data_IF_335773958324
#
_entry.id   IF_335773958324
#
_cell.length_a   1.000
_cell.length_b   1.000
_cell.length_c   1.000
_cell.angle_alpha   90.00
_cell.angle_beta   90.00
_cell.angle_gamma   90.00
#
_symmetry.space_group_name_H-M   'P 1'
#
loop_
_entity.id
_entity.type
_entity.pdbx_description
1 polymer ?
#
# COMPACT_ATOMS: atom_id res chain seq x y z
N UNK A 1 -10.08 -43.50 -9.13
CA UNK A 1 -10.70 -42.97 -8.17
C UNK A 1 -10.62 -41.60 -7.52
N UNK A 2 -8.70 -41.88 -7.43
CA UNK A 2 -8.21 -40.85 -6.40
C UNK A 2 -7.83 -39.60 -7.26
N UNK A 3 -6.90 -39.39 -8.39
CA UNK A 3 -7.60 -38.42 -9.32
C UNK A 3 -8.35 -37.43 -9.42
N UNK A 4 -9.88 -37.82 -9.66
CA UNK A 4 -10.82 -37.41 -9.62
C UNK A 4 -11.36 -36.42 -8.22
N UNK A 5 -11.10 -36.73 -7.22
CA UNK A 5 -11.78 -36.49 -5.66
C UNK A 5 -10.38 -35.62 -5.19
N UNK A 6 -9.24 -35.20 -5.83
CA UNK A 6 -7.84 -34.12 -6.07
C UNK A 6 -8.49 -33.05 -6.76
N UNK A 7 -8.63 -33.24 -8.11
CA UNK A 7 -9.40 -32.73 -9.16
C UNK A 7 -10.66 -31.73 -8.51
N UNK A 8 -11.64 -32.57 -7.67
CA UNK A 8 -12.88 -31.88 -7.02
C UNK A 8 -12.57 -30.85 -5.72
N UNK A 9 -11.49 -31.54 -5.24
CA UNK A 9 -11.41 -30.81 -4.14
C UNK A 9 -10.60 -29.15 -4.60
N UNK A 10 -9.61 -29.43 -5.38
CA UNK A 10 -8.69 -28.16 -5.78
C UNK A 10 -9.56 -26.94 -6.21
N UNK A 11 -11.00 -27.98 -6.96
CA UNK A 11 -12.19 -26.93 -7.57
C UNK A 11 -12.67 -26.14 -6.44
N UNK A 12 -13.08 -26.70 -5.57
CA UNK A 12 -13.86 -26.17 -4.28
C UNK A 12 -13.03 -24.98 -3.55
N UNK A 13 -11.78 -25.55 -3.04
CA UNK A 13 -10.83 -24.47 -2.30
C UNK A 13 -10.17 -23.04 -3.59
N UNK A 14 -10.57 -23.15 -4.99
CA UNK A 14 -10.57 -22.23 -5.66
C UNK A 14 -11.42 -21.40 -5.94
N UNK A 15 -13.16 -21.80 -5.70
CA UNK A 15 -14.32 -21.18 -5.82
C UNK A 15 -13.90 -20.39 -4.46
N UNK A 16 -13.66 -20.99 -2.86
CA UNK A 16 -13.63 -19.96 -1.61
C UNK A 16 -12.58 -19.21 -1.72
N UNK A 17 -11.51 -19.74 -2.23
CA UNK A 17 -9.91 -18.42 -2.50
C UNK A 17 -10.75 -17.16 -2.81
N UNK A 18 -11.79 -17.40 -4.08
CA UNK A 18 -11.76 -16.46 -5.04
C UNK A 18 -13.06 -15.39 -4.20
N UNK A 19 -13.66 -16.28 -3.24
CA UNK A 19 -14.97 -15.58 -2.13
C UNK A 19 -13.72 -14.84 -1.36
N UNK A 20 -13.52 -15.43 -0.45
CA UNK A 20 -12.69 -14.69 0.38
C UNK A 20 -12.04 -13.85 0.26
N UNK A 21 -11.35 -13.75 -1.14
CA UNK A 21 -10.61 -12.74 -1.62
C UNK A 21 -11.57 -11.32 -1.91
N UNK A 22 -13.07 -11.73 -2.53
CA UNK A 22 -13.62 -10.79 -2.84
C UNK A 22 -14.06 -9.91 -1.15
N UNK A 23 -14.76 -10.52 -0.32
CA UNK A 23 -14.95 -10.64 0.98
C UNK A 23 -13.88 -9.86 1.49
N UNK A 24 -12.84 -10.10 1.49
CA UNK A 24 -11.58 -9.21 2.47
C UNK A 24 -11.20 -8.17 1.45
N UNK A 25 -11.14 -7.74 0.04
CA UNK A 25 -11.02 -6.51 -0.35
C UNK A 25 -12.45 -5.69 0.08
N UNK A 26 -13.78 -6.05 -0.22
CA UNK A 26 -14.62 -5.63 0.12
C UNK A 26 -14.97 -4.71 1.27
N UNK A 27 -14.26 -5.97 2.40
CA UNK A 27 -14.43 -5.38 4.26
C UNK A 27 -13.19 -4.57 4.08
N UNK A 28 -11.87 -4.43 3.50
CA UNK A 28 -10.78 -3.29 3.33
C UNK A 28 -11.44 -2.25 2.95
N UNK A 29 -12.37 -2.26 1.63
CA UNK A 29 -12.73 -0.71 1.68
C UNK A 29 -13.72 -0.12 1.72
N UNK A 30 -14.73 -0.62 2.77
CA UNK A 30 -15.44 -0.14 3.66
C UNK A 30 -14.55 -0.14 4.93
N UNK A 31 -13.75 -0.77 5.24
CA UNK A 31 -13.11 -0.43 6.11
C UNK A 31 -12.20 1.19 6.19
N UNK A 32 -11.88 1.59 4.79
CA UNK A 32 -11.22 2.89 4.51
C UNK A 32 -12.49 3.80 4.50
N UNK A 33 -13.27 3.46 3.84
CA UNK A 33 -14.27 4.78 3.77
C UNK A 33 -14.64 4.78 4.96
N UNK A 34 -15.03 4.07 5.92
CA UNK A 34 -15.57 4.59 7.28
C UNK A 34 -14.14 5.16 8.23
N UNK A 35 -12.83 5.29 7.72
CA UNK A 35 -12.32 5.82 8.15
C UNK A 35 -12.31 7.21 7.78
N UNK A 36 -12.41 7.36 6.14
CA UNK A 36 -12.24 8.43 5.60
C UNK A 36 -13.14 9.37 6.24
N UNK A 37 -14.48 9.02 6.42
CA UNK A 37 -15.46 9.61 6.97
C UNK A 37 -15.33 10.47 8.39
N UNK A 38 -14.92 9.45 8.67
CA UNK A 38 -14.11 9.92 10.47
C UNK A 38 -12.97 10.97 10.46
N UNK A 39 -12.26 11.12 9.65
CA UNK A 39 -11.10 11.74 9.02
C UNK A 39 -11.88 13.60 8.67
N UNK A 40 -12.90 13.10 7.68
CA UNK A 40 -13.43 14.34 7.36
C UNK A 40 -14.40 15.05 8.40
N UNK A 41 -15.04 14.49 9.05
CA UNK A 41 -15.58 14.85 10.21
C UNK A 41 -14.92 15.26 11.33
N UNK A 42 -13.75 14.99 11.59
CA UNK A 42 -12.28 15.70 12.46
C UNK A 42 -12.29 14.68 13.66
N UNK A 43 -13.10 13.95 13.60
CA UNK A 43 -13.27 13.08 14.87
C UNK A 43 -11.63 12.04 15.26
N UNK A 44 -10.74 11.80 14.15
CA UNK A 44 -9.43 11.65 14.41
C UNK A 44 -8.56 12.82 14.89
N UNK A 45 -8.82 14.34 14.44
CA UNK A 45 -7.77 15.08 15.01
C UNK A 45 -7.30 14.85 16.24
N UNK A 46 -7.72 14.78 17.15
CA UNK A 46 -7.38 15.06 18.39
C UNK A 46 -6.01 14.10 18.71
N UNK A 47 -6.64 12.55 18.13
CA UNK A 47 -5.70 11.51 17.86
C UNK A 47 -4.52 11.75 17.14
N UNK A 48 -4.78 12.17 15.96
CA UNK A 48 -3.82 12.40 14.96
C UNK A 48 -2.41 13.03 15.29
N UNK A 49 -3.31 14.61 15.92
CA UNK A 49 -2.25 15.44 16.54
C UNK A 49 -1.78 14.90 17.89
N UNK A 50 -2.10 14.47 19.08
CA UNK A 50 -1.46 13.23 20.27
C UNK A 50 -0.15 12.40 19.68
N UNK A 51 -0.40 12.21 18.19
CA UNK A 51 0.55 10.61 17.82
C UNK A 51 1.58 12.00 17.05
N UNK A 52 0.83 13.02 16.21
CA UNK A 52 2.44 14.06 15.65
C UNK A 52 3.05 14.04 16.75
N UNK A 53 2.29 14.70 17.76
CA UNK A 53 3.43 15.63 18.81
C UNK A 53 3.84 14.56 20.09
N UNK A 54 3.73 13.39 19.97
CA UNK A 54 4.62 11.83 20.53
C UNK A 54 6.63 12.07 20.21
N UNK A 55 6.19 12.82 18.94
CA UNK A 55 7.57 12.51 17.95
C UNK A 55 8.16 13.65 18.07
N UNK A 56 8.01 15.31 18.76
CA UNK A 56 8.29 16.43 18.86
C UNK A 56 8.24 17.30 19.94
N UNK A 57 9.48 17.97 20.62
CA UNK A 57 9.92 18.60 21.60
C UNK A 57 8.89 19.45 21.79
N UNK A 58 8.36 19.58 23.01
CA UNK A 58 7.38 20.14 23.39
C UNK A 58 7.68 21.93 23.23
N UNK A 59 9.03 22.06 23.21
CA UNK A 59 9.50 23.53 22.81
C UNK A 59 9.58 24.06 21.51
N UNK A 60 9.46 23.28 20.78
CA UNK A 60 9.81 23.54 19.83
C UNK A 60 9.24 22.59 18.08
N UNK A 61 8.00 22.98 17.58
CA UNK A 61 7.22 21.72 16.58
C UNK A 61 8.01 21.30 15.97
N UNK A 62 9.39 22.09 15.36
CA UNK A 62 10.47 22.13 14.05
C UNK A 62 11.40 20.74 14.37
N UNK A 63 11.19 20.51 15.98
CA UNK A 63 12.24 19.82 16.13
C UNK A 63 12.12 18.25 16.79
N UNK A 64 12.44 17.22 15.94
CA UNK A 64 11.69 15.86 16.46
C UNK A 64 12.59 15.20 17.37
N UNK A 65 12.09 14.23 18.10
CA UNK A 65 12.63 14.13 19.17
C UNK A 65 13.44 12.23 18.80
N UNK A 66 14.87 12.74 18.90
CA UNK A 66 15.68 11.79 18.71
C UNK A 66 16.84 11.92 18.08
N UNK A 67 17.66 11.16 18.26
CA UNK A 67 19.38 10.91 17.52
C UNK A 67 18.56 11.96 16.13
N UNK A 68 19.87 12.98 15.91
CA UNK A 68 20.07 13.53 13.92
C UNK A 68 19.76 12.53 13.42
N UNK A 69 20.98 11.01 13.26
CA UNK A 69 20.96 10.40 12.23
C UNK A 69 19.57 9.72 11.95
N UNK A 70 18.72 9.79 12.98
CA UNK A 70 17.16 9.12 12.46
C UNK A 70 16.07 9.71 11.45
N UNK A 71 16.38 11.18 11.37
CA UNK A 71 16.01 12.17 10.78
C UNK A 71 16.21 11.78 9.75
N UNK A 72 17.62 12.13 9.45
CA UNK A 72 18.15 11.79 7.60
C UNK A 72 18.15 9.96 7.26
N UNK A 73 17.78 8.87 8.18
CA UNK A 73 17.46 7.60 8.01
C UNK A 73 15.92 7.87 7.22
N UNK A 74 15.27 8.27 8.24
CA UNK A 74 13.68 8.11 8.33
C UNK A 74 12.76 9.26 6.50
N UNK A 75 13.83 10.45 6.32
CA UNK A 75 13.64 11.26 5.00
C UNK A 75 14.21 10.68 4.27
N UNK A 76 15.30 9.68 4.06
CA UNK A 76 15.90 8.97 2.63
C UNK A 76 14.94 7.69 2.50
N UNK A 77 14.63 7.45 3.54
CA UNK A 77 13.03 6.19 3.57
C UNK A 77 12.16 6.76 2.63
N UNK A 78 11.88 7.83 2.86
CA UNK A 78 10.61 8.51 2.72
C UNK A 78 10.62 8.84 0.99
N UNK A 79 11.71 9.30 0.91
CA UNK A 79 12.30 9.99 -0.25
C UNK A 79 12.03 8.89 -1.57
N UNK A 80 11.57 7.49 -1.60
CA UNK A 80 12.35 6.20 -1.98
C UNK A 80 10.81 6.24 -1.93
N UNK A 81 9.41 6.72 -1.24
CA UNK A 81 7.99 6.80 -1.99
C UNK A 81 7.78 8.03 -2.75
N UNK A 82 8.55 8.98 -3.26
CA UNK A 82 8.34 9.76 -3.81
C UNK A 82 8.69 9.81 -5.36
N UNK A 83 7.59 10.91 -6.01
CA UNK A 83 7.22 10.30 -7.68
C UNK A 83 8.45 10.38 -8.23
N UNK A 84 9.48 10.76 -7.89
CA UNK A 84 10.71 10.56 -9.04
C UNK A 84 11.39 9.41 -8.89
N UNK A 85 11.86 8.60 -8.13
CA UNK A 85 12.06 7.34 -6.84
C UNK A 85 11.06 6.01 -7.81
N UNK A 86 9.92 6.71 -7.45
CA UNK A 86 8.87 5.55 -7.44
C UNK A 86 8.61 4.99 -8.83
N UNK A 87 8.63 6.29 -9.95
CA UNK A 87 8.42 6.65 -11.33
C UNK A 87 9.97 5.86 -11.95
N UNK A 88 10.86 6.21 -11.43
CA UNK A 88 12.09 5.37 -12.54
C UNK A 88 12.18 3.94 -12.04
N UNK A 89 11.94 3.85 -10.73
CA UNK A 89 11.83 2.36 -10.81
C UNK A 89 10.16 1.50 -11.40
N UNK A 90 9.70 2.32 -11.53
CA UNK A 90 8.45 1.78 -12.17
C UNK A 90 8.77 1.38 -13.69
N UNK A 91 9.21 2.50 -14.25
CA UNK A 91 9.97 2.09 -16.01
C UNK A 91 10.87 1.56 -15.75
N UNK A 92 11.82 1.22 -14.60
CA UNK A 92 12.91 0.08 -14.98
C UNK A 92 12.17 -1.34 -15.09
N UNK A 93 11.23 -0.97 -13.93
CA UNK A 93 10.46 -2.64 -13.88
C UNK A 93 8.88 -2.51 -15.27
N UNK A 94 9.09 -2.05 -15.41
CA UNK A 94 7.96 -1.88 -16.93
C UNK A 94 8.90 -2.57 -17.87
N UNK A 95 9.63 -1.29 -18.33
CA UNK A 95 10.77 -1.69 -19.41
C UNK A 95 11.35 -3.58 -18.86
N UNK A 96 12.01 -4.21 -18.09
CA UNK A 96 12.68 -5.17 -17.39
C UNK A 96 11.60 -6.34 -18.12
N UNK A 97 10.38 -6.35 -17.17
CA UNK A 97 8.92 -6.74 -17.81
C UNK A 97 8.48 -7.09 -19.28
N UNK A 98 9.10 -6.19 -20.12
CA UNK A 98 8.59 -6.05 -21.97
C UNK A 98 9.95 -6.80 -22.13
N UNK A 99 10.92 -6.56 -22.17
CA UNK A 99 12.49 -7.20 -22.37
C UNK A 99 11.98 -8.92 -22.61
N UNK A 100 11.28 -9.02 -21.19
CA UNK A 100 10.89 -10.20 -20.74
C UNK A 100 9.72 -10.75 -21.35
N UNK A 101 9.17 -10.34 -22.31
CA UNK A 101 8.09 -10.80 -23.07
C UNK A 101 7.01 -11.31 -22.18
N UNK A 102 6.92 -10.43 -21.27
CA UNK A 102 5.53 -10.07 -20.44
C UNK A 102 4.87 -9.54 -20.42
N UNK A 103 4.22 -8.64 -21.52
CA UNK A 103 3.71 -7.06 -21.97
C UNK A 103 2.53 -7.26 -21.14
N UNK A 104 1.78 -8.34 -20.63
CA UNK A 104 -0.06 -8.19 -19.96
C UNK A 104 0.71 -7.68 -18.64
N UNK A 105 1.64 -8.20 -17.97
CA UNK A 105 2.07 -7.57 -16.58
C UNK A 105 3.04 -6.51 -16.11
N UNK A 106 3.64 -5.81 -17.82
CA UNK A 106 4.48 -4.33 -17.64
C UNK A 106 3.00 -3.61 -17.69
N UNK A 107 1.61 -3.82 -18.53
CA UNK A 107 0.94 -3.19 -18.73
C UNK A 107 -0.12 -3.17 -17.78
N UNK A 108 0.08 -4.00 -16.85
CA UNK A 108 -0.70 -3.71 -15.30
C UNK A 108 -0.24 -3.15 -14.10
N UNK A 109 1.32 -3.13 -14.16
CA UNK A 109 1.93 -2.06 -13.69
C UNK A 109 2.07 -0.99 -13.98
N UNK A 110 1.92 -0.57 -15.12
CA UNK A 110 2.16 0.72 -15.79
C UNK A 110 0.56 1.25 -15.58
N UNK A 111 -0.19 0.43 -15.38
CA UNK A 111 -1.69 1.40 -15.03
C UNK A 111 -1.91 1.31 -13.64
N UNK A 112 -1.69 0.44 -12.77
CA UNK A 112 -2.35 -0.09 -11.51
C UNK A 112 -1.06 1.29 -10.38
N UNK A 113 0.14 1.92 -10.62
CA UNK A 113 0.75 3.13 -10.01
C UNK A 113 0.08 4.24 -10.50
N UNK A 114 -0.22 4.52 -11.23
CA UNK A 114 -0.55 6.24 -11.26
C UNK A 114 -1.97 6.08 -10.99
N UNK A 115 -3.01 5.02 -11.28
CA UNK A 115 -4.57 4.54 -11.02
C UNK A 115 -4.52 4.81 -9.12
N UNK A 116 -3.27 4.87 -8.30
CA UNK A 116 -3.26 4.31 -6.90
C UNK A 116 -2.99 5.98 -6.40
N UNK A 117 -2.42 7.08 -7.25
CA UNK A 117 -2.09 8.31 -7.14
C UNK A 117 -3.05 9.73 -7.32
N UNK A 118 -3.95 8.84 -8.19
CA UNK A 118 -4.89 9.73 -8.17
C UNK A 118 -5.73 10.03 -6.87
#
# INVERSE_FOLDING_TARGET
>A
MKKLKDVLAKKSLLEYSTEISIILASLGLLAFFKLTEKVIEGDTSGFDQRVLLWFHNSAGLSEPIGPAWLEVVMRDITALGGLLVLGLLTVAACGYLWLSQRHKLALFVALSIPAGSL
#
